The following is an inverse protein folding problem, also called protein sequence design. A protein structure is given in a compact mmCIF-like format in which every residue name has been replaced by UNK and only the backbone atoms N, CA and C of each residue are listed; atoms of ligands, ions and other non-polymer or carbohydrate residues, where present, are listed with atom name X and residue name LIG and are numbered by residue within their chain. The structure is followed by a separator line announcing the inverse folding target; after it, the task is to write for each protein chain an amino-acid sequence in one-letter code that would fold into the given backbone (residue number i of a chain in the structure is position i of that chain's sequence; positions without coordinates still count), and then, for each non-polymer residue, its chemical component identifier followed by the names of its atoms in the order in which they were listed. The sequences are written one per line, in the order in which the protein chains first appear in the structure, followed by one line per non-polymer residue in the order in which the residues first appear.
data_IF_199647904491
#
_entry.id   IF_199647904491
#
_cell.length_a   1.000
_cell.length_b   1.000
_cell.length_c   1.000
_cell.angle_alpha   90.00
_cell.angle_beta   90.00
_cell.angle_gamma   90.00
#
_symmetry.space_group_name_H-M   'P 1'
#
loop_
_entity.id
_entity.type
_entity.pdbx_description
1 polymer ?
#
# COMPACT_ATOMS: atom_id res chain seq x y z
N UNK A 1 30.30 -40.55 -21.35
CA UNK A 1 30.60 -39.18 -21.90
C UNK A 1 29.24 -38.47 -21.36
N UNK A 2 29.89 -37.86 -20.51
CA UNK A 2 28.62 -36.40 -20.41
C UNK A 2 28.59 -35.72 -21.05
N UNK A 3 27.14 -35.19 -21.93
CA UNK A 3 26.76 -34.90 -22.92
C UNK A 3 25.79 -33.43 -22.27
N UNK A 4 26.29 -32.78 -21.30
CA UNK A 4 26.16 -31.36 -21.06
C UNK A 4 25.55 -30.46 -21.83
N UNK A 5 24.54 -30.62 -22.00
CA UNK A 5 23.77 -29.49 -22.98
C UNK A 5 23.19 -28.35 -22.54
N UNK A 6 23.19 -27.33 -22.45
CA UNK A 6 23.14 -26.04 -21.53
C UNK A 6 22.23 -24.95 -22.66
N UNK A 7 20.97 -24.26 -21.93
CA UNK A 7 20.46 -23.61 -22.59
C UNK A 7 20.97 -22.22 -22.12
N UNK A 8 21.34 -20.85 -23.07
CA UNK A 8 21.68 -19.93 -22.84
C UNK A 8 20.75 -18.91 -23.36
N UNK A 9 20.80 -17.62 -22.39
CA UNK A 9 19.25 -16.45 -22.93
C UNK A 9 20.93 -15.34 -23.28
N UNK A 10 21.16 -14.83 -25.01
CA UNK A 10 22.11 -13.73 -24.69
C UNK A 10 20.80 -12.72 -25.13
N UNK A 11 21.58 -11.75 -24.25
CA UNK A 11 21.19 -10.26 -24.12
C UNK A 11 22.04 -9.34 -24.82
N UNK A 12 21.78 -8.73 -25.70
CA UNK A 12 22.36 -7.53 -26.73
C UNK A 12 22.02 -5.88 -26.27
N UNK A 13 22.85 -4.99 -26.21
CA UNK A 13 22.17 -3.53 -25.84
C UNK A 13 22.87 -2.70 -27.42
N UNK A 14 22.35 -1.97 -27.79
CA UNK A 14 22.42 -1.34 -29.10
C UNK A 14 21.72 -0.16 -28.69
N UNK A 15 23.02 1.05 -28.91
CA UNK A 15 23.91 2.46 -28.40
C UNK A 15 23.51 3.31 -30.42
N UNK A 16 22.50 4.00 -30.48
CA UNK A 16 22.42 4.88 -31.87
C UNK A 16 22.90 5.35 -32.68
N UNK A 17 22.61 4.60 -33.83
CA UNK A 17 22.00 5.05 -34.71
C UNK A 17 21.98 4.04 -35.42
N UNK A 18 20.56 4.15 -36.13
CA UNK A 18 20.39 3.45 -37.77
C UNK A 18 20.52 1.42 -37.32
N UNK A 19 19.57 1.09 -36.89
CA UNK A 19 18.54 -0.57 -37.56
C UNK A 19 19.70 -1.31 -37.43
N UNK A 20 20.87 -1.77 -37.27
CA UNK A 20 21.65 -3.42 -37.78
C UNK A 20 22.04 -3.29 -36.30
N UNK A 21 21.52 -4.84 -36.15
CA UNK A 21 21.49 -5.50 -35.34
C UNK A 21 23.07 -5.76 -35.74
N UNK A 22 23.78 -5.66 -34.35
CA UNK A 22 25.35 -5.91 -34.68
C UNK A 22 25.51 -7.18 -34.80
N UNK A 23 26.16 -7.09 -35.96
CA UNK A 23 26.51 -8.76 -36.37
C UNK A 23 27.53 -9.63 -36.18
N UNK A 24 26.67 -10.12 -34.87
CA UNK A 24 27.14 -11.27 -33.61
C UNK A 24 27.29 -12.56 -34.43
N UNK A 25 28.96 -12.70 -35.16
CA UNK A 25 29.24 -13.95 -35.87
C UNK A 25 28.43 -15.20 -34.92
N UNK A 26 28.48 -16.62 -35.68
CA UNK A 26 28.32 -17.94 -34.77
C UNK A 26 29.33 -17.98 -33.97
N UNK A 27 30.45 -18.00 -34.04
CA UNK A 27 31.35 -17.63 -33.14
C UNK A 27 31.10 -17.28 -31.57
N UNK A 28 30.98 -16.06 -31.59
CA UNK A 28 29.96 -15.22 -30.48
C UNK A 28 29.12 -15.67 -29.83
N UNK A 29 27.95 -16.20 -30.50
CA UNK A 29 27.37 -16.86 -30.21
C UNK A 29 27.57 -18.44 -29.40
N UNK A 30 28.61 -19.03 -30.31
CA UNK A 30 28.86 -20.17 -29.38
C UNK A 30 30.30 -19.71 -27.69
N UNK A 31 30.90 -19.10 -27.91
CA UNK A 31 31.50 -18.40 -26.86
C UNK A 31 30.74 -17.64 -25.45
N UNK A 32 30.51 -18.18 -24.59
CA UNK A 32 29.99 -17.52 -23.53
C UNK A 32 30.30 -15.87 -23.07
N UNK A 33 29.98 -15.57 -23.21
CA UNK A 33 30.12 -13.65 -22.93
C UNK A 33 29.95 -14.01 -21.14
N UNK A 34 30.23 -13.06 -20.03
CA UNK A 34 30.25 -12.91 -18.92
C UNK A 34 29.49 -11.50 -18.78
N UNK A 35 28.65 -11.32 -17.91
CA UNK A 35 28.36 -10.21 -18.18
C UNK A 35 28.97 -8.56 -17.38
N UNK A 36 30.33 -9.34 -17.07
CA UNK A 36 31.25 -8.31 -17.31
C UNK A 36 31.91 -7.58 -18.50
N UNK A 37 31.65 -8.63 -19.19
CA UNK A 37 32.28 -7.72 -20.70
C UNK A 37 30.86 -7.19 -21.81
N UNK A 38 30.05 -6.75 -20.56
CA UNK A 38 29.35 -6.16 -21.63
C UNK A 38 29.03 -4.59 -21.98
N UNK A 39 30.07 -3.88 -21.01
CA UNK A 39 30.59 -2.29 -21.40
C UNK A 39 31.41 -2.91 -23.08
N UNK A 40 32.39 -3.88 -23.03
CA UNK A 40 33.09 -3.77 -24.20
C UNK A 40 32.08 -4.75 -25.29
N UNK A 41 31.27 -5.83 -24.73
CA UNK A 41 31.12 -6.39 -25.93
C UNK A 41 29.37 -6.13 -26.31
N UNK A 42 28.91 -5.28 -25.66
CA UNK A 42 27.52 -5.24 -25.83
C UNK A 42 26.32 -6.81 -25.81
N UNK A 43 27.36 -7.47 -25.50
CA UNK A 43 26.22 -8.53 -25.19
C UNK A 43 26.77 -9.76 -24.10
N UNK A 44 26.13 -9.75 -23.59
CA UNK A 44 26.48 -11.14 -22.31
C UNK A 44 25.20 -12.19 -21.76
N UNK A 45 25.92 -12.96 -21.92
CA UNK A 45 25.01 -14.67 -21.82
C UNK A 45 24.24 -14.22 -20.47
N UNK A 46 23.15 -15.05 -20.19
CA UNK A 46 22.24 -14.97 -18.70
C UNK A 46 22.44 -16.59 -18.88
N UNK A 47 22.56 -16.43 -17.59
CA UNK A 47 22.47 -18.29 -17.31
C UNK A 47 21.48 -18.87 -16.56
N UNK A 48 21.08 -20.07 -16.46
CA UNK A 48 19.07 -20.35 -15.87
C UNK A 48 19.76 -20.63 -14.43
N UNK A 49 18.21 -19.45 -13.71
CA UNK A 49 17.53 -20.12 -12.48
C UNK A 49 17.25 -21.24 -12.41
N UNK A 50 16.85 -21.79 -11.46
CA UNK A 50 16.03 -23.08 -11.10
C UNK A 50 14.71 -22.04 -11.36
N UNK A 51 13.89 -22.68 -11.61
CA UNK A 51 12.32 -21.91 -11.71
C UNK A 51 11.40 -21.65 -10.30
N UNK A 52 11.94 -22.60 -9.25
CA UNK A 52 11.29 -22.50 -7.67
C UNK A 52 12.17 -21.27 -7.14
N UNK A 53 13.05 -20.78 -7.87
CA UNK A 53 13.60 -19.32 -6.59
C UNK A 53 13.27 -18.29 -7.68
N UNK A 54 12.35 -18.17 -8.50
CA UNK A 54 11.91 -17.00 -9.08
C UNK A 54 10.70 -16.41 -8.29
N UNK A 55 10.24 -15.37 -8.17
CA UNK A 55 9.34 -15.05 -7.11
C UNK A 55 8.03 -15.09 -7.76
N UNK A 56 7.70 -15.62 -8.74
CA UNK A 56 6.63 -15.79 -9.31
C UNK A 56 6.08 -17.51 -9.33
N UNK A 57 7.42 -18.22 -8.87
CA UNK A 57 6.94 -19.86 -9.61
C UNK A 57 5.68 -20.39 -9.26
N UNK A 58 5.18 -19.73 -8.32
CA UNK A 58 3.75 -20.63 -7.73
C UNK A 58 2.08 -20.24 -9.01
N UNK A 59 2.35 -19.45 -9.66
CA UNK A 59 1.28 -19.04 -10.41
C UNK A 59 1.50 -19.14 -11.88
N UNK A 60 2.25 -19.95 -12.10
CA UNK A 60 2.43 -20.66 -14.16
C UNK A 60 1.81 -21.74 -13.90
N UNK A 61 0.92 -21.75 -14.91
CA UNK A 61 0.41 -23.08 -15.39
C UNK A 61 0.68 -24.16 -15.97
N UNK A 62 2.08 -23.89 -16.59
CA UNK A 62 2.70 -24.32 -17.03
C UNK A 62 4.66 -24.29 -16.40
N UNK A 63 5.62 -24.91 -16.74
CA UNK A 63 6.55 -24.41 -16.28
C UNK A 63 7.32 -23.59 -17.64
N UNK A 64 7.03 -22.33 -17.51
CA UNK A 64 7.87 -21.67 -18.39
C UNK A 64 9.40 -21.63 -17.62
N UNK A 65 10.07 -21.56 -18.59
CA UNK A 65 11.53 -21.26 -18.15
C UNK A 65 11.74 -19.93 -18.13
N UNK A 66 11.90 -18.89 -17.10
CA UNK A 66 11.89 -17.87 -16.70
C UNK A 66 13.48 -16.72 -16.59
N UNK A 67 13.74 -16.18 -17.33
CA UNK A 67 15.09 -16.08 -16.97
C UNK A 67 15.32 -14.20 -16.40
N UNK A 68 15.70 -14.24 -15.09
CA UNK A 68 15.20 -12.90 -14.87
C UNK A 68 16.58 -11.91 -14.87
N UNK A 69 16.71 -11.39 -15.77
CA UNK A 69 17.93 -10.41 -15.90
C UNK A 69 17.73 -8.69 -14.30
N UNK A 70 18.89 -8.52 -13.69
CA UNK A 70 19.38 -7.54 -12.96
C UNK A 70 18.93 -8.25 -11.32
N UNK A 71 18.39 -9.51 -11.01
CA UNK A 71 18.06 -10.01 -9.54
C UNK A 71 19.40 -9.89 -9.02
N UNK A 72 20.79 -10.21 -9.52
CA UNK A 72 21.87 -9.86 -8.83
C UNK A 72 22.69 -8.59 -9.00
N UNK A 73 23.15 -8.36 -7.56
CA UNK A 73 23.21 -7.50 -7.40
C UNK A 73 24.69 -7.20 -7.02
N UNK A 74 25.41 -8.25 -7.33
CA UNK A 74 26.98 -7.95 -6.76
C UNK A 74 27.69 -8.76 -8.08
N UNK A 75 27.58 -8.70 -9.35
CA UNK A 75 28.04 -9.41 -10.41
C UNK A 75 29.63 -8.61 -10.89
N UNK A 76 30.42 -8.29 -9.68
CA UNK A 76 31.73 -7.84 -9.96
C UNK A 76 32.39 -8.91 -9.81
N UNK A 77 33.50 -9.37 -10.84
CA UNK A 77 34.21 -10.32 -11.23
C UNK A 77 34.04 -11.53 -10.47
N UNK A 78 32.30 -11.93 -10.86
CA UNK A 78 31.73 -13.37 -10.41
C UNK A 78 30.99 -13.82 -12.13
N UNK A 79 32.02 -15.08 -12.41
CA UNK A 79 31.84 -15.50 -13.97
C UNK A 79 29.88 -15.87 -13.57
N UNK A 80 29.25 -15.78 -14.54
CA UNK A 80 28.22 -16.45 -14.66
C UNK A 80 26.79 -15.56 -13.92
N UNK A 81 26.83 -14.33 -14.26
CA UNK A 81 26.31 -13.58 -13.12
C UNK A 81 24.91 -12.66 -13.95
N UNK A 82 23.56 -12.77 -13.51
CA UNK A 82 22.48 -12.23 -14.20
C UNK A 82 21.95 -10.63 -13.85
N UNK A 83 23.20 -9.79 -13.64
CA UNK A 83 23.29 -8.11 -13.49
C UNK A 83 22.52 -7.48 -13.92
N UNK A 84 22.63 -5.99 -13.49
CA UNK A 84 21.42 -5.04 -13.74
C UNK A 84 21.78 -4.30 -15.01
N UNK A 85 21.32 -4.21 -16.05
CA UNK A 85 21.18 -3.39 -17.03
C UNK A 85 21.48 -1.95 -16.76
N UNK A 86 22.60 -1.17 -17.50
CA UNK A 86 22.76 -0.02 -16.95
C UNK A 86 22.55 0.44 -17.77
N UNK A 87 21.76 0.97 -18.44
CA UNK A 87 21.23 1.56 -20.14
C UNK A 87 19.84 1.37 -19.72
N UNK A 88 18.98 2.20 -20.55
CA UNK A 88 17.82 2.13 -20.69
C UNK A 88 17.51 1.23 -21.76
N UNK A 89 18.50 1.29 -22.68
CA UNK A 89 18.40 0.37 -23.94
C UNK A 89 18.36 1.08 -25.52
N UNK A 90 17.85 0.54 -26.67
CA UNK A 90 17.18 -0.62 -26.76
C UNK A 90 17.70 -1.85 -26.52
N UNK A 91 17.41 -3.13 -26.22
CA UNK A 91 18.14 -4.34 -25.55
C UNK A 91 17.34 -5.32 -26.32
N UNK A 92 17.88 -6.41 -27.02
CA UNK A 92 17.27 -7.59 -27.55
C UNK A 92 17.37 -8.94 -26.72
N UNK A 93 16.63 -9.93 -27.09
CA UNK A 93 16.98 -11.22 -26.15
C UNK A 93 17.20 -12.26 -27.41
N UNK A 94 17.93 -13.50 -27.12
CA UNK A 94 17.78 -14.65 -28.09
C UNK A 94 18.49 -15.84 -26.88
N UNK A 95 17.62 -16.65 -27.38
CA UNK A 95 17.93 -18.17 -26.79
C UNK A 95 18.89 -18.99 -28.14
N UNK A 96 20.18 -19.67 -27.52
CA UNK A 96 20.61 -20.12 -27.87
C UNK A 96 20.93 -21.37 -27.42
N UNK A 97 21.14 -22.63 -27.58
CA UNK A 97 21.39 -24.05 -27.48
C UNK A 97 22.78 -24.16 -27.42
N UNK A 98 23.40 -24.82 -26.42
CA UNK A 98 25.24 -24.86 -26.75
C UNK A 98 25.44 -26.66 -25.94
N UNK A 99 26.19 -27.13 -26.89
CA UNK A 99 26.94 -28.54 -26.47
C UNK A 99 28.50 -28.16 -26.61
N UNK A 100 28.94 -28.62 -25.21
CA UNK A 100 30.30 -28.48 -25.24
C UNK A 100 30.68 -27.12 -25.65
N UNK A 101 29.88 -26.52 -25.71
CA UNK A 101 30.11 -24.87 -26.19
C UNK A 101 30.32 -24.51 -27.62
N UNK A 102 29.90 -25.37 -28.05
CA UNK A 102 29.39 -25.11 -29.44
C UNK A 102 27.71 -24.90 -29.70
N UNK A 103 27.89 -24.04 -30.92
CA UNK A 103 26.18 -23.18 -30.94
C UNK A 103 25.65 -24.36 -31.66
N UNK A 104 24.51 -25.30 -31.34
CA UNK A 104 23.74 -26.35 -31.70
C UNK A 104 22.49 -25.65 -32.56
N UNK A 105 21.79 -24.57 -31.69
CA UNK A 105 20.49 -24.26 -32.41
C UNK A 105 20.58 -22.95 -31.75
N UNK A 106 19.64 -21.85 -32.42
CA UNK A 106 19.09 -20.65 -31.96
C UNK A 106 18.05 -19.83 -32.05
N UNK A 107 17.56 -19.56 -31.36
CA UNK A 107 16.29 -18.91 -31.83
C UNK A 107 16.19 -17.36 -32.55
N UNK A 108 14.73 -16.90 -33.19
CA UNK A 108 14.79 -15.54 -33.93
C UNK A 108 15.53 -14.08 -32.63
N UNK A 109 15.88 -13.34 -32.65
CA UNK A 109 15.97 -12.19 -32.12
C UNK A 109 14.68 -11.70 -31.91
N UNK A 110 14.57 -11.41 -30.62
CA UNK A 110 13.13 -10.84 -29.96
C UNK A 110 13.37 -9.47 -30.61
N UNK A 111 11.67 -8.62 -30.78
CA UNK A 111 11.73 -7.51 -30.80
C UNK A 111 12.89 -6.24 -29.69
N UNK A 112 12.76 -5.28 -30.04
CA UNK A 112 13.28 -4.49 -28.87
C UNK A 112 12.74 -4.18 -28.15
N UNK A 113 13.42 -4.17 -26.73
CA UNK A 113 12.79 -4.09 -25.31
C UNK A 113 13.42 -2.68 -24.68
N UNK A 114 12.97 -1.92 -24.03
CA UNK A 114 13.42 -0.93 -23.89
C UNK A 114 12.77 -0.76 -22.35
N UNK A 115 14.13 -0.31 -21.13
CA UNK A 115 14.35 -0.79 -20.08
C UNK A 115 13.17 0.59 -19.11
N UNK A 116 12.44 0.42 -17.83
CA UNK A 116 11.31 1.32 -17.62
C UNK A 116 12.80 2.08 -16.71
N UNK A 117 13.18 3.42 -16.89
CA UNK A 117 13.86 3.81 -15.79
C UNK A 117 13.06 4.13 -14.68
N UNK A 118 13.97 3.49 -13.70
CA UNK A 118 13.52 4.01 -12.24
C UNK A 118 13.51 5.72 -11.75
N UNK A 119 12.40 6.40 -11.11
CA UNK A 119 12.75 7.73 -10.61
C UNK A 119 13.92 7.70 -9.91
N UNK A 120 15.01 8.71 -9.91
CA UNK A 120 15.74 9.10 -8.71
C UNK A 120 14.93 9.40 -7.07
N UNK A 121 15.52 8.85 -6.24
CA UNK A 121 15.52 8.77 -4.74
C UNK A 121 14.75 10.12 -4.94
N UNK A 122 15.94 10.95 -5.09
CA UNK A 122 15.99 12.67 -5.26
C UNK A 122 14.79 13.31 -5.97
N UNK A 123 14.04 12.56 -7.01
CA UNK A 123 12.60 12.90 -7.44
C UNK A 123 11.41 12.40 -6.76
N UNK A 124 11.42 11.47 -6.35
CA UNK A 124 10.31 10.78 -5.50
C UNK A 124 10.37 12.04 -4.54
N UNK A 125 8.99 12.97 -4.85
CA UNK A 125 8.45 13.11 -3.76
C UNK A 125 7.97 12.46 -2.73
N UNK A 126 8.92 12.27 -1.11
CA UNK A 126 7.87 11.82 -0.19
C UNK A 126 7.45 12.11 0.76
N UNK A 127 6.89 13.52 0.43
CA UNK A 127 6.02 14.65 1.09
C UNK A 127 4.86 13.39 1.25
N UNK A 128 4.72 13.12 3.15
CA UNK A 128 3.32 12.07 3.60
C UNK A 128 2.06 13.83 3.14
N UNK A 129 2.08 14.49 2.89
CA UNK A 129 1.09 15.91 2.94
C UNK A 129 0.38 15.50 2.24
N UNK A 130 0.45 14.67 1.20
CA UNK A 130 -0.58 14.31 0.25
C UNK A 130 -2.08 13.77 0.63
N UNK A 131 -2.20 13.54 2.01
CA UNK A 131 -2.90 13.21 2.59
C UNK A 131 -3.29 13.50 3.74
N UNK A 132 -4.70 14.11 3.95
CA UNK A 132 -5.37 14.56 5.16
C UNK A 132 -5.06 15.94 5.30
N UNK A 133 -4.39 17.20 4.84
CA UNK A 133 -4.87 18.61 5.50
C UNK A 133 -6.51 18.80 5.72
N UNK A 134 -7.03 18.39 4.26
CA UNK A 134 -8.60 18.43 4.65
C UNK A 134 -9.03 17.26 5.49
N UNK A 135 -8.18 16.44 5.86
CA UNK A 135 -9.14 15.58 6.87
C UNK A 135 -8.99 15.97 8.11
N UNK A 136 -7.72 16.82 8.65
CA UNK A 136 -7.76 17.14 9.71
C UNK A 136 -8.42 18.92 9.90
N UNK A 137 -8.73 19.16 9.29
CA UNK A 137 -9.06 20.69 9.19
C UNK A 137 -10.83 20.19 9.38
N UNK A 138 -11.25 18.53 8.57
CA UNK A 138 -12.93 18.07 8.86
C UNK A 138 -13.11 17.91 10.70
N UNK A 139 -11.64 17.11 10.95
CA UNK A 139 -11.77 16.94 12.64
C UNK A 139 -11.99 17.79 13.51
N UNK A 140 -11.12 18.90 13.17
CA UNK A 140 -11.55 20.19 13.89
C UNK A 140 -12.40 21.00 13.94
N UNK A 141 -12.77 20.90 12.86
CA UNK A 141 -14.59 21.41 12.92
C UNK A 141 -15.41 20.49 13.56
N UNK A 142 -15.54 19.28 13.21
CA UNK A 142 -16.44 18.44 13.84
C UNK A 142 -16.30 18.17 15.18
N UNK A 143 -14.94 18.29 16.00
CA UNK A 143 -14.62 18.60 17.33
C UNK A 143 -15.51 19.67 17.89
N UNK A 144 -15.58 20.95 17.43
CA UNK A 144 -15.58 22.01 17.64
C UNK A 144 -17.50 22.33 18.12
N UNK A 145 -18.05 21.55 16.89
CA UNK A 145 -19.07 21.54 16.62
C UNK A 145 -19.98 20.47 17.62
N UNK A 146 -19.44 19.49 17.80
CA UNK A 146 -19.69 18.60 18.70
C UNK A 146 -20.00 19.32 20.16
N UNK A 147 -18.42 19.54 20.79
CA UNK A 147 -18.93 20.59 21.97
C UNK A 147 -19.80 21.28 22.37
N UNK A 148 -20.01 22.59 21.08
CA UNK A 148 -21.15 23.16 21.24
C UNK A 148 -22.18 22.49 21.36
N UNK A 149 -22.90 21.32 20.76
CA UNK A 149 -23.91 20.61 20.90
C UNK A 149 -23.97 20.23 22.44
N UNK A 150 -23.03 19.62 22.91
CA UNK A 150 -22.39 18.67 24.03
C UNK A 150 -23.32 20.06 25.34
N UNK A 151 -22.29 21.27 24.97
CA UNK A 151 -22.94 22.28 25.83
C UNK A 151 -24.80 22.70 25.63
N UNK A 152 -24.99 22.59 24.78
CA UNK A 152 -26.61 22.97 24.83
C UNK A 152 -27.56 22.02 25.05
N UNK A 153 -26.88 20.76 25.13
CA UNK A 153 -27.32 19.28 25.49
C UNK A 153 -27.72 19.66 27.26
N UNK A 154 -26.39 19.82 27.74
CA UNK A 154 -26.03 20.05 29.24
C UNK A 154 -27.12 21.00 29.68
N UNK A 155 -27.12 22.31 28.82
CA UNK A 155 -27.79 23.39 29.59
C UNK A 155 -29.11 23.24 29.02
N UNK A 156 -29.81 22.27 27.95
CA UNK A 156 -31.08 22.02 27.97
C UNK A 156 -31.73 21.06 29.22
N UNK A 157 -30.51 20.02 29.27
CA UNK A 157 -30.55 18.91 30.83
C UNK A 157 -30.99 19.78 31.77
N UNK A 158 -30.47 20.92 32.05
CA UNK A 158 -29.82 21.58 33.26
C UNK A 158 -30.98 22.62 33.28
N UNK A 159 -31.41 23.23 32.48
CA UNK A 159 -33.27 24.26 32.68
C UNK A 159 -34.22 23.43 32.55
N UNK A 160 -34.28 21.88 31.77
CA UNK A 160 -35.19 21.17 32.42
C UNK A 160 -35.83 20.55 33.22
N UNK A 161 -34.02 20.06 34.10
CA UNK A 161 -34.24 19.53 34.82
C UNK A 161 -34.73 20.34 36.18
N UNK A 162 -34.47 21.87 35.84
CA UNK A 162 -35.30 23.14 36.78
C UNK A 162 -36.31 22.97 36.84
N UNK A 163 -37.02 22.73 35.65
CA UNK A 163 -38.62 23.10 35.24
C UNK A 163 -39.26 21.31 36.03
N UNK A 164 -38.57 20.05 35.99
CA UNK A 164 -38.83 18.98 37.22
C UNK A 164 -38.21 19.30 38.07
N UNK A 165 -37.35 19.72 38.54
CA UNK A 165 -37.11 20.15 39.94
C UNK A 165 -38.35 21.58 40.69
N UNK A 166 -38.62 21.91 40.20
CA UNK A 166 -39.80 22.82 40.23
C UNK A 166 -40.84 21.81 41.11
N UNK A 167 -41.47 20.54 40.99
CA UNK A 167 -42.21 19.67 41.54
C UNK A 167 -41.77 19.15 43.08
N UNK A 168 -40.58 19.97 43.40
CA UNK A 168 -39.88 19.69 44.91
C UNK A 168 -39.68 20.23 45.90
N UNK A 169 -40.25 21.96 45.50
CA UNK A 169 -40.35 22.57 46.40
C UNK A 169 -41.29 23.50 47.12
N UNK A 170 -42.97 22.71 47.06
CA UNK A 170 -43.78 22.89 47.84
C UNK A 170 -44.16 21.96 49.00
N UNK A 171 -43.25 21.94 50.02
CA UNK A 171 -43.23 21.57 51.51
C UNK A 171 -42.27 22.29 52.31
N UNK A 172 -42.51 22.61 53.26
CA UNK A 172 -41.51 23.52 54.27
C UNK A 172 -41.37 24.79 53.56
N UNK A 173 -42.18 26.06 53.77
CA UNK A 173 -42.56 27.36 54.50
C UNK A 173 -43.72 27.92 54.80
N UNK A 174 -44.28 27.19 56.19
CA UNK A 174 -45.29 27.83 56.53
C UNK A 174 -44.62 28.60 57.46
N UNK A 175 -45.29 29.82 58.36
CA UNK A 175 -45.12 30.37 58.90
C UNK A 175 -44.66 32.27 58.49
N UNK A 176 -45.42 32.90 57.59
CA UNK A 176 -45.49 34.14 58.10
C UNK A 176 -46.69 34.74 57.76
N UNK A 177 -47.71 35.05 58.94
CA UNK A 177 -48.44 35.94 59.23
C UNK A 177 -48.85 36.69 58.43
N UNK A 178 -50.39 36.51 57.91
CA UNK A 178 -50.74 37.83 57.12
C UNK A 178 -52.45 37.85 57.19
N UNK A 179 -53.09 38.93 57.29
CA UNK A 179 -54.64 39.11 57.52
C UNK A 179 -55.59 38.26 56.79
N UNK A 180 -56.44 37.59 56.88
CA UNK A 180 -57.93 37.42 56.24
C UNK A 180 -58.51 38.53 55.47
N UNK A 181 -58.74 38.57 54.38
CA UNK A 181 -60.19 39.13 53.58
C UNK A 181 -60.42 37.94 52.60
N UNK A 182 -61.56 36.89 52.53
CA UNK A 182 -62.20 36.90 52.19
C UNK A 182 -62.38 36.17 50.55
N UNK A 183 -62.20 35.09 49.88
CA UNK A 183 -62.26 34.94 48.27
C UNK A 183 -62.27 33.05 48.15
N UNK A 184 -63.62 32.66 48.00
CA UNK A 184 -63.83 31.19 48.16
C UNK A 184 -63.51 30.96 46.40
N UNK A 185 -62.54 30.17 45.96
CA UNK A 185 -61.87 29.31 44.84
C UNK A 185 -62.30 27.88 45.33
N UNK A 186 -62.36 27.03 44.34
CA UNK A 186 -62.56 25.21 45.46
C UNK A 186 -61.55 24.88 44.30
N UNK A 187 -61.29 23.73 45.04
CA UNK A 187 -59.77 22.89 44.23
C UNK A 187 -59.60 21.79 42.97
N UNK A 188 -59.17 22.64 42.30
CA UNK A 188 -59.52 21.63 40.90
C UNK A 188 -57.52 21.16 41.15
N UNK A 189 -57.86 19.85 41.47
CA UNK A 189 -56.73 18.73 41.95
C UNK A 189 -56.16 18.46 40.46
N UNK A 190 -54.82 18.38 40.30
CA UNK A 190 -54.35 18.01 39.04
C UNK A 190 -53.20 16.58 39.52
N UNK A 191 -53.39 15.49 38.86
CA UNK A 191 -52.42 13.98 39.51
C UNK A 191 -50.84 14.38 38.50
N UNK A 192 -50.06 14.40 39.00
CA UNK A 192 -48.67 13.51 38.61
C UNK A 192 -48.67 12.18 39.28
N UNK A 193 -48.94 11.04 38.62
CA UNK A 193 -49.04 9.98 38.76
C UNK A 193 -47.56 9.52 38.11
N UNK A 194 -46.66 9.52 38.45
CA UNK A 194 -45.50 8.47 37.88
C UNK A 194 -44.74 7.46 39.21
N UNK A 195 -44.92 6.47 39.35
CA UNK A 195 -44.30 5.21 40.40
C UNK A 195 -42.84 5.19 39.57
N UNK A 196 -41.81 5.68 40.66
CA UNK A 196 -40.89 4.70 40.69
C UNK A 196 -40.58 3.83 41.52
N UNK A 197 -40.86 2.11 41.54
CA UNK A 197 -41.02 1.29 42.43
C UNK A 197 -39.40 0.86 42.23
N UNK A 198 -38.51 1.68 43.09
CA UNK A 198 -37.11 1.10 43.60
C UNK A 198 -37.16 -0.34 45.05
N UNK A 199 -37.59 -1.58 44.35
CA UNK A 199 -37.41 -2.46 45.52
C UNK A 199 -35.87 -2.20 45.89
N UNK A 200 -34.64 -2.31 46.98
CA UNK A 200 -33.89 -2.56 47.46
C UNK A 200 -34.39 -3.14 48.70
N UNK A 201 -33.77 -4.49 48.67
CA UNK A 201 -33.71 -6.02 49.06
C UNK A 201 -33.42 -5.91 50.73
N UNK A 202 -33.95 -6.54 51.51
CA UNK A 202 -33.30 -6.44 52.93
C UNK A 202 -32.15 -7.41 53.06
N UNK A 203 -31.55 -6.34 54.21
CA UNK A 203 -31.00 -6.82 55.14
C UNK A 203 -31.03 -6.96 56.67
N UNK A 204 -31.37 -7.98 57.07
CA UNK A 204 -30.62 -8.63 58.43
C UNK A 204 -31.77 -9.88 58.44
#
# INVERSE_FOLDING_TARGET
MDLLIKLGLLLLGAKATFAVVPSLAKQDLSNPSDYNLFSTKKYYHLYQMPAANSPCADTAPEAKAITLVGLETNCYNVPFCNGILTENGPYRVKFVLLKNNALVQETRWSEKISLLTGKSPSTIDTWPGGRSAGMIVIVVILSVLLAFLLAFLIAALATGSKDVCWCRTLHNEEVLEFDFDEYNIPPYRQHCIYLTHSKSISGK
#
